data_IF_747327468523
#
_entry.id   IF_747327468523
#
_cell.length_a   1.000
_cell.length_b   1.000
_cell.length_c   1.000
_cell.angle_alpha   90.00
_cell.angle_beta   90.00
_cell.angle_gamma   90.00
#
_symmetry.space_group_name_H-M   'P 1'
#
loop_
_entity.id
_entity.type
_entity.pdbx_description
1 polymer ?
#
# COMPACT_ATOMS: atom_id res chain seq x y z
N UNK A 1 -15.69 -30.12 33.10
CA UNK A 1 -14.46 -30.84 32.99
C UNK A 1 -13.24 -31.57 32.23
N UNK A 2 -14.70 -32.60 31.65
CA UNK A 2 -13.96 -32.91 29.74
C UNK A 2 -13.36 -31.99 29.66
N UNK A 3 -14.01 -30.71 29.25
CA UNK A 3 -13.49 -29.93 28.18
C UNK A 3 -12.01 -29.47 28.04
N UNK A 4 -12.10 -29.04 29.52
CA UNK A 4 -10.54 -28.80 29.83
C UNK A 4 -9.34 -29.55 29.52
N UNK A 5 -10.20 -30.85 30.12
CA UNK A 5 -8.70 -31.27 29.75
C UNK A 5 -8.37 -31.87 28.06
N UNK A 6 -9.66 -31.68 27.34
CA UNK A 6 -9.34 -31.92 25.89
C UNK A 6 -8.49 -30.76 25.58
N UNK A 7 -8.78 -29.42 26.11
CA UNK A 7 -8.25 -28.36 25.61
C UNK A 7 -6.63 -28.24 26.11
N UNK A 8 -6.53 -29.18 27.13
CA UNK A 8 -4.88 -29.15 28.15
C UNK A 8 -4.01 -29.88 27.18
N UNK A 9 -4.71 -31.24 26.74
CA UNK A 9 -3.87 -32.22 25.18
C UNK A 9 -3.83 -31.15 24.36
N UNK A 10 -4.68 -31.01 23.41
CA UNK A 10 -4.29 -29.83 22.46
C UNK A 10 -3.44 -28.69 22.73
N UNK A 11 -3.24 -28.87 23.47
CA UNK A 11 -2.43 -27.28 23.48
C UNK A 11 -0.45 -28.08 24.05
N UNK A 12 -0.84 -28.99 24.81
CA UNK A 12 0.18 -29.99 24.60
C UNK A 12 1.16 -30.36 23.36
N UNK A 13 0.33 -30.76 22.52
CA UNK A 13 0.39 -31.11 21.44
C UNK A 13 0.79 -30.18 20.08
N UNK A 14 0.53 -28.79 20.36
CA UNK A 14 0.33 -27.26 19.65
C UNK A 14 1.97 -27.22 19.81
N UNK A 15 2.41 -27.50 21.37
CA UNK A 15 3.66 -27.77 21.72
C UNK A 15 4.78 -27.99 21.09
N UNK A 16 4.46 -29.24 21.39
CA UNK A 16 5.08 -30.29 20.68
C UNK A 16 5.34 -29.91 18.71
N UNK A 17 4.44 -30.19 18.12
CA UNK A 17 4.16 -29.55 16.50
C UNK A 17 5.27 -27.98 16.45
N UNK A 18 5.18 -26.98 17.27
CA UNK A 18 5.70 -25.99 17.27
C UNK A 18 7.87 -26.04 17.40
N UNK A 19 7.81 -26.50 18.44
CA UNK A 19 9.32 -27.82 18.73
C UNK A 19 9.64 -28.24 17.38
N UNK A 20 8.98 -29.20 16.74
CA UNK A 20 9.49 -30.29 15.72
C UNK A 20 9.67 -28.77 15.02
N UNK A 21 8.77 -27.93 14.51
CA UNK A 21 8.88 -27.15 13.10
C UNK A 21 10.05 -26.20 13.53
N UNK A 22 10.44 -25.55 14.49
CA UNK A 22 11.61 -24.87 14.83
C UNK A 22 13.01 -25.86 14.80
N UNK A 23 12.76 -27.26 14.99
CA UNK A 23 14.01 -28.04 15.04
C UNK A 23 14.18 -28.24 13.30
N UNK A 24 13.56 -28.30 12.48
CA UNK A 24 12.75 -28.51 11.34
C UNK A 24 13.85 -27.34 10.50
N UNK A 25 13.37 -26.15 10.70
CA UNK A 25 13.81 -24.67 10.57
C UNK A 25 15.45 -24.49 10.36
N UNK A 26 15.68 -24.84 11.37
CA UNK A 26 16.80 -25.09 12.41
C UNK A 26 18.30 -25.88 11.32
N UNK A 27 17.56 -27.41 11.14
CA UNK A 27 18.18 -28.10 10.39
C UNK A 27 18.25 -27.47 8.57
N UNK A 28 16.66 -26.89 8.46
CA UNK A 28 17.05 -26.46 6.40
C UNK A 28 17.84 -25.33 6.98
N UNK A 29 18.21 -23.89 7.58
CA UNK A 29 19.19 -23.13 7.66
C UNK A 29 20.55 -23.85 7.63
N UNK A 30 21.12 -24.70 8.28
CA UNK A 30 22.24 -25.16 8.45
C UNK A 30 22.49 -25.87 7.15
N UNK A 31 21.35 -26.28 6.39
CA UNK A 31 21.76 -26.45 4.97
C UNK A 31 21.83 -25.88 3.51
N UNK A 32 21.75 -24.60 3.91
CA UNK A 32 21.33 -23.47 3.21
C UNK A 32 22.87 -22.81 3.87
N UNK A 33 23.18 -22.95 4.65
CA UNK A 33 24.72 -22.18 4.92
C UNK A 33 25.52 -22.91 4.22
N UNK A 34 25.78 -24.51 4.52
CA UNK A 34 26.65 -25.07 3.88
C UNK A 34 26.55 -25.35 2.14
N UNK A 35 25.99 -25.20 1.72
CA UNK A 35 25.69 -25.17 0.51
C UNK A 35 26.20 -23.46 -0.02
N UNK A 36 26.19 -22.59 0.92
CA UNK A 36 26.58 -21.51 0.07
C UNK A 36 28.39 -21.37 0.99
N UNK A 37 28.75 -22.48 1.49
CA UNK A 37 30.23 -22.32 1.95
C UNK A 37 30.63 -23.59 0.93
N UNK A 38 30.42 -24.03 0.26
CA UNK A 38 30.72 -24.85 -1.08
C UNK A 38 30.69 -24.28 -2.13
N UNK A 39 29.87 -23.26 -2.58
CA UNK A 39 29.93 -22.54 -3.98
C UNK A 39 31.01 -21.36 -3.93
N UNK A 40 31.66 -20.97 -2.94
CA UNK A 40 32.40 -19.79 -2.78
C UNK A 40 33.52 -19.80 -3.59
N UNK A 41 33.57 -21.22 -4.39
CA UNK A 41 35.22 -21.49 -4.85
C UNK A 41 35.42 -21.63 -6.39
N UNK A 42 34.93 -20.95 -7.19
CA UNK A 42 35.15 -20.93 -8.78
C UNK A 42 34.32 -19.98 -9.51
N UNK A 43 34.95 -18.51 -9.43
CA UNK A 43 34.98 -18.08 -11.30
C UNK A 43 35.53 -16.89 -10.78
N UNK A 44 37.29 -16.94 -11.35
CA UNK A 44 37.54 -15.73 -11.46
C UNK A 44 37.27 -15.29 -12.91
N UNK A 45 36.55 -13.49 -12.27
CA UNK A 45 36.14 -13.02 -13.58
C UNK A 45 37.36 -11.67 -13.92
N UNK A 46 37.67 -11.16 -14.85
CA UNK A 46 38.45 -10.18 -15.32
C UNK A 46 38.18 -8.64 -15.24
N UNK A 47 39.07 -8.16 -14.55
CA UNK A 47 38.66 -6.56 -14.01
C UNK A 47 38.73 -5.54 -15.63
N UNK A 48 37.25 -5.76 -15.95
CA UNK A 48 37.43 -4.37 -17.11
C UNK A 48 37.39 -3.09 -16.07
N UNK A 49 38.74 -2.66 -16.41
CA UNK A 49 38.33 -0.61 -15.91
C UNK A 49 37.02 -0.19 -17.09
N UNK A 50 36.78 0.46 -16.23
CA UNK A 50 35.50 1.66 -16.69
C UNK A 50 36.00 3.06 -16.65
N UNK A 51 36.13 4.03 -17.70
CA UNK A 51 36.81 5.65 -17.79
C UNK A 51 35.30 6.40 -17.20
N UNK A 52 35.68 7.10 -16.43
CA UNK A 52 35.15 8.46 -16.03
C UNK A 52 35.08 9.40 -17.23
N UNK A 53 33.73 10.06 -16.93
CA UNK A 53 33.13 11.20 -18.04
C UNK A 53 33.33 12.67 -16.61
N UNK A 54 33.78 13.48 -17.42
CA UNK A 54 34.04 15.16 -16.69
C UNK A 54 32.59 15.79 -16.57
N UNK A 55 33.05 16.42 -15.36
CA UNK A 55 31.90 17.79 -14.85
C UNK A 55 32.69 18.81 -16.00
N UNK A 56 31.24 19.77 -15.63
CA UNK A 56 30.61 20.92 -16.04
C UNK A 56 29.36 21.58 -15.98
N UNK A 57 28.94 21.90 -14.36
CA UNK A 57 28.82 23.21 -14.92
C UNK A 57 27.58 24.06 -15.27
N UNK A 58 26.82 25.07 -13.98
CA UNK A 58 26.06 25.39 -14.21
C UNK A 58 25.02 26.72 -15.16
N UNK A 59 24.12 26.69 -15.05
CA UNK A 59 23.54 27.67 -16.29
C UNK A 59 22.12 28.10 -15.45
N UNK A 60 22.25 29.52 -15.36
CA UNK A 60 21.22 30.89 -14.67
C UNK A 60 19.80 30.63 -14.81
N UNK A 61 18.96 31.57 -14.05
CA UNK A 61 17.38 31.63 -13.82
C UNK A 61 17.78 33.01 -15.56
N UNK A 62 16.27 32.81 -16.08
CA UNK A 62 15.19 34.10 -16.03
C UNK A 62 13.80 34.19 -15.23
N UNK A 63 13.85 35.05 -14.28
CA UNK A 63 12.33 35.09 -13.82
C UNK A 63 11.57 36.05 -14.96
N UNK A 64 10.68 35.88 -15.13
CA UNK A 64 9.68 36.35 -16.40
C UNK A 64 8.02 36.77 -15.50
N UNK A 65 7.77 37.86 -15.16
CA UNK A 65 6.69 38.39 -15.15
C UNK A 65 5.51 38.52 -16.05
N UNK A 66 4.32 38.42 -15.93
CA UNK A 66 3.11 38.13 -16.58
C UNK A 66 2.46 38.93 -16.07
N UNK A 67 1.94 40.13 -16.89
CA UNK A 67 0.83 41.31 -16.52
C UNK A 67 -0.44 39.94 -17.47
N UNK A 68 -1.39 40.92 -16.56
CA UNK A 68 -3.12 40.52 -16.36
C UNK A 68 -3.29 41.02 -17.30
N UNK A 69 -4.17 40.25 -18.56
CA UNK A 69 -4.56 41.34 -19.78
C UNK A 69 -6.28 40.58 -19.60
N UNK A 70 -6.90 40.90 -19.05
CA UNK A 70 -8.62 40.76 -18.83
C UNK A 70 -9.35 41.12 -20.58
N UNK A 71 -8.93 39.78 -21.49
CA UNK A 71 -10.00 39.69 -22.96
C UNK A 71 -11.39 39.43 -22.60
N UNK A 72 -12.65 39.65 -23.24
CA UNK A 72 -13.84 38.77 -22.95
C UNK A 72 -13.61 37.88 -22.89
N UNK A 73 -14.05 36.32 -22.62
CA UNK A 73 -13.82 35.09 -22.84
C UNK A 73 -14.88 34.89 -23.72
N UNK A 74 -14.84 34.13 -24.71
CA UNK A 74 -15.80 33.44 -25.40
C UNK A 74 -16.87 32.88 -24.97
N UNK A 75 -18.08 32.70 -25.02
CA UNK A 75 -19.19 31.48 -24.27
C UNK A 75 -18.21 29.99 -24.25
N UNK A 76 -18.24 29.48 -23.56
CA UNK A 76 -17.42 28.52 -23.38
C UNK A 76 -18.62 26.98 -24.24
N UNK A 77 -18.51 26.00 -24.62
CA UNK A 77 -19.08 25.18 -24.95
C UNK A 77 -19.68 24.55 -24.02
N UNK A 78 -21.08 24.40 -23.52
CA UNK A 78 -21.78 24.08 -22.75
C UNK A 78 -21.09 22.13 -22.41
N UNK A 79 -20.49 21.98 -21.49
CA UNK A 79 -19.85 20.81 -20.93
C UNK A 79 -19.59 19.38 -21.38
N UNK A 80 -19.05 19.35 -22.43
CA UNK A 80 -18.84 18.03 -23.00
C UNK A 80 -18.51 16.87 -21.64
N UNK A 81 -19.00 16.01 -22.28
CA UNK A 81 -19.63 15.26 -21.00
C UNK A 81 -18.30 15.02 -20.10
N UNK A 82 -18.35 15.25 -18.77
CA UNK A 82 -16.98 14.40 -17.57
C UNK A 82 -16.59 13.45 -17.83
N UNK A 83 -15.34 13.04 -18.55
CA UNK A 83 -14.91 11.84 -18.55
C UNK A 83 -15.08 10.99 -17.72
N UNK A 84 -15.42 9.90 -18.18
CA UNK A 84 -15.98 8.71 -16.91
C UNK A 84 -14.42 8.53 -15.63
N UNK A 85 -15.05 8.22 -14.45
CA UNK A 85 -14.10 7.96 -13.97
C UNK A 85 -13.55 7.09 -13.73
N UNK A 86 -13.75 5.92 -14.53
CA UNK A 86 -12.89 5.00 -14.74
C UNK A 86 -11.52 5.32 -15.88
N UNK A 87 -12.04 6.16 -16.66
CA UNK A 87 -11.54 6.90 -17.49
C UNK A 87 -10.19 7.41 -17.02
N UNK A 88 -10.41 8.26 -16.34
CA UNK A 88 -9.41 9.48 -15.62
C UNK A 88 -9.00 8.15 -15.02
N UNK A 89 -9.24 7.26 -13.86
CA UNK A 89 -8.55 6.18 -13.24
C UNK A 89 -7.16 5.63 -13.93
N UNK A 90 -7.85 5.02 -15.26
CA UNK A 90 -6.59 3.99 -15.91
C UNK A 90 -5.69 5.01 -16.04
N UNK A 91 -5.83 6.88 -16.92
CA UNK A 91 -5.12 7.41 -17.41
C UNK A 91 -4.09 8.04 -16.46
N UNK A 92 -4.20 7.73 -14.71
CA UNK A 92 -3.70 8.53 -13.83
C UNK A 92 -3.00 7.18 -12.85
N UNK A 93 -3.56 6.21 -12.95
CA UNK A 93 -2.76 4.83 -12.17
C UNK A 93 -2.66 4.03 -13.55
N UNK A 94 -1.29 3.88 -13.88
CA UNK A 94 -1.09 3.08 -14.88
C UNK A 94 -1.10 1.81 -14.83
N UNK A 95 -0.81 1.10 -13.75
CA UNK A 95 -0.87 -0.14 -13.06
C UNK A 95 -2.39 -0.72 -13.42
N UNK A 96 -3.34 0.11 -13.25
CA UNK A 96 -4.68 -0.26 -13.34
C UNK A 96 -4.91 -0.81 -14.78
N UNK A 97 -4.48 -0.15 -15.83
CA UNK A 97 -4.79 -0.57 -17.24
C UNK A 97 -4.92 -1.78 -18.00
N UNK A 98 -4.02 -2.65 -17.30
CA UNK A 98 -4.81 -4.31 -17.58
C UNK A 98 -5.96 -5.02 -17.34
N UNK A 99 -6.17 -4.49 -15.88
CA UNK A 99 -7.74 -4.77 -15.41
C UNK A 99 -9.13 -4.22 -16.04
N UNK A 100 -10.05 -5.69 -16.06
CA UNK A 100 -11.11 -5.07 -16.18
C UNK A 100 -12.18 -4.48 -14.91
N UNK A 101 -11.81 -2.88 -14.71
CA UNK A 101 -12.38 -2.36 -13.74
C UNK A 101 -13.59 -2.42 -13.48
N UNK A 102 -14.74 -3.40 -12.28
CA UNK A 102 -15.71 -2.87 -12.19
C UNK A 102 -16.63 -1.95 -12.14
N UNK A 103 -18.02 -1.78 -12.00
CA UNK A 103 -18.98 -0.38 -11.59
C UNK A 103 -18.47 0.51 -10.63
N UNK A 104 -17.94 -0.89 -9.73
CA UNK A 104 -17.84 -0.09 -7.90
C UNK A 104 -16.83 0.31 -7.65
N UNK A 105 -15.47 0.58 -8.83
CA UNK A 105 -14.49 0.99 -8.80
C UNK A 105 -14.50 1.48 -7.37
N UNK A 106 -13.35 1.42 -6.32
CA UNK A 106 -12.72 2.06 -5.16
C UNK A 106 -12.77 3.43 -5.22
N UNK A 107 -12.25 3.65 -6.30
CA UNK A 107 -11.71 5.40 -6.87
C UNK A 107 -12.81 5.68 -7.28
N UNK A 108 -14.08 6.35 -7.18
CA UNK A 108 -15.47 6.94 -7.75
C UNK A 108 -14.62 8.45 -8.32
N UNK A 109 -14.24 9.04 -7.69
CA UNK A 109 -13.72 10.15 -7.60
C UNK A 109 -12.14 10.74 -7.37
N UNK A 110 -11.30 10.86 -8.19
CA UNK A 110 -10.17 11.04 -8.27
C UNK A 110 -9.88 12.56 -7.57
N UNK A 111 -10.64 13.46 -6.72
CA UNK A 111 -11.07 14.31 -5.75
C UNK A 111 -10.68 14.08 -4.64
N UNK A 112 -10.45 12.72 -4.21
CA UNK A 112 -10.68 12.39 -2.20
C UNK A 112 -8.94 11.82 -2.48
N UNK A 113 -8.53 11.94 -1.12
CA UNK A 113 -6.93 11.50 -1.02
C UNK A 113 -6.79 10.12 -1.63
N UNK A 114 -6.02 9.54 -2.92
CA UNK A 114 -5.70 8.40 -3.42
C UNK A 114 -4.20 8.05 -3.18
N UNK A 115 -4.39 6.64 -2.68
CA UNK A 115 -3.22 6.21 -2.85
C UNK A 115 -3.11 4.54 -3.66
N UNK A 116 -2.00 4.16 -4.12
CA UNK A 116 -1.72 2.70 -4.88
C UNK A 116 -0.42 2.24 -4.44
N UNK A 117 -0.32 0.77 -3.94
CA UNK A 117 0.84 0.34 -3.66
C UNK A 117 0.94 -1.06 -4.34
N UNK A 118 1.78 -1.81 -4.65
CA UNK A 118 2.60 -2.87 -4.82
C UNK A 118 2.89 -3.81 -3.93
N UNK A 119 2.38 -4.91 -4.01
CA UNK A 119 3.15 -6.27 -3.29
C UNK A 119 4.27 -6.95 -4.37
N UNK A 120 5.20 -7.09 -3.65
CA UNK A 120 5.97 -7.92 -3.77
C UNK A 120 5.96 -9.13 -3.99
N UNK A 121 5.49 -10.34 -3.02
CA UNK A 121 5.08 -11.10 -2.81
C UNK A 121 4.20 -11.34 -1.97
N UNK A 122 2.63 -12.26 -1.94
CA UNK A 122 1.60 -12.52 -0.82
C UNK A 122 2.14 -13.10 0.34
N UNK A 123 3.56 -14.17 0.25
CA UNK A 123 4.52 -14.32 0.94
C UNK A 123 5.58 -14.00 1.51
N UNK A 124 5.98 -12.84 0.99
CA UNK A 124 6.70 -11.74 1.64
C UNK A 124 6.73 -11.46 2.76
N UNK A 125 7.62 -11.21 3.30
CA UNK A 125 7.89 -10.49 4.60
C UNK A 125 8.20 -9.09 4.81
N UNK A 126 8.00 -8.60 3.70
CA UNK A 126 8.01 -7.00 3.18
C UNK A 126 6.89 -6.15 3.22
N UNK A 127 6.56 -5.21 3.99
CA UNK A 127 5.27 -4.65 3.50
C UNK A 127 5.32 -3.90 2.17
N UNK A 128 3.74 -4.07 1.49
CA UNK A 128 3.43 -3.15 0.01
C UNK A 128 4.56 -1.87 0.00
N UNK A 129 4.80 -1.59 -1.33
CA UNK A 129 5.90 -0.18 -1.88
C UNK A 129 4.41 0.38 -2.44
N UNK A 130 4.95 1.80 -1.87
CA UNK A 130 3.64 2.67 -2.61
C UNK A 130 3.88 2.82 -4.00
N UNK A 131 3.60 3.11 -5.13
CA UNK A 131 3.75 3.03 -6.04
C UNK A 131 3.16 4.34 -7.43
N UNK A 132 1.69 5.16 -6.17
CA UNK A 132 1.00 6.15 -6.40
C UNK A 132 0.46 6.42 -5.61
N UNK A 133 0.58 7.89 -5.48
CA UNK A 133 -0.59 9.18 -4.43
C UNK A 133 -0.45 10.17 -5.27
N UNK A 134 -2.10 10.48 -5.32
CA UNK A 134 -2.73 11.60 -5.86
C UNK A 134 -1.82 12.55 -5.01
N UNK A 135 -2.56 14.00 -5.54
CA UNK A 135 -2.46 15.40 -4.88
C UNK A 135 -2.93 15.79 -3.90
N UNK A 136 -4.05 15.05 -3.29
CA UNK A 136 -4.79 14.86 -2.35
C UNK A 136 -4.44 14.60 -1.05
N UNK A 137 -3.98 13.02 -1.92
CA UNK A 137 -3.22 12.70 -0.74
C UNK A 137 -2.18 13.14 -0.17
N UNK A 138 -0.81 13.84 -1.03
CA UNK A 138 0.24 14.40 -1.10
C UNK A 138 -0.11 15.57 0.35
N UNK A 139 -1.49 16.33 0.35
CA UNK A 139 -1.66 17.68 0.36
C UNK A 139 -2.26 17.39 1.95
N UNK A 140 -2.91 15.96 2.23
CA UNK A 140 -3.39 15.27 3.20
C UNK A 140 -2.82 15.24 4.11
N UNK A 141 -1.68 14.41 3.84
CA UNK A 141 -0.78 13.81 4.49
C UNK A 141 1.06 14.45 4.84
N UNK A 142 0.62 15.46 3.76
CA UNK A 142 1.65 16.41 4.14
C UNK A 142 3.24 16.07 3.72
N UNK A 143 3.28 15.14 3.08
CA UNK A 143 4.18 14.26 2.42
C UNK A 143 4.07 15.16 0.69
N UNK A 144 5.66 14.74 0.22
CA UNK A 144 5.85 15.31 -1.02
C UNK A 144 5.65 13.99 -1.95
N UNK A 145 5.13 13.60 -3.52
CA UNK A 145 5.09 12.76 -3.91
C UNK A 145 6.46 11.87 -3.80
N UNK A 146 7.85 12.50 -3.91
CA UNK A 146 8.93 11.77 -4.20
C UNK A 146 9.56 11.20 -3.35
N UNK A 147 8.83 11.38 -1.73
CA UNK A 147 9.09 10.76 -0.17
C UNK A 147 7.98 9.60 -0.25
N UNK A 148 6.98 9.78 -1.01
CA UNK A 148 5.82 8.25 -1.05
C UNK A 148 6.33 7.17 -1.84
N UNK A 149 6.87 7.95 -3.12
CA UNK A 149 6.75 6.78 -4.14
C UNK A 149 8.09 5.85 -3.91
N UNK A 150 7.95 4.34 -3.90
CA UNK A 150 8.87 3.27 -3.38
C UNK A 150 8.78 3.23 -2.06
N UNK A 151 8.98 3.96 -0.78
CA UNK A 151 8.06 3.71 0.14
C UNK A 151 7.70 2.70 0.91
N UNK A 152 7.72 2.43 1.55
CA UNK A 152 6.61 0.89 2.31
C UNK A 152 5.65 2.01 2.75
N UNK A 153 4.17 0.90 2.62
CA UNK A 153 3.11 1.59 2.91
C UNK A 153 2.96 1.85 4.32
N UNK A 154 3.83 1.18 5.37
CA UNK A 154 4.26 1.16 6.88
C UNK A 154 4.46 2.92 7.40
N UNK A 155 5.20 3.13 6.62
CA UNK A 155 5.49 4.86 6.81
C UNK A 155 4.34 5.86 6.71
N UNK A 156 2.93 5.76 6.18
CA UNK A 156 2.18 6.58 6.08
C UNK A 156 0.78 5.66 6.92
N UNK A 157 0.75 4.01 6.51
CA UNK A 157 -0.57 3.68 7.04
C UNK A 157 -0.52 2.82 8.40
N UNK A 158 -1.43 2.33 9.42
CA UNK A 158 -1.33 1.54 9.87
C UNK A 158 -2.20 1.02 10.21
N UNK A 159 -2.70 -0.57 9.35
CA UNK A 159 -4.01 -1.12 9.56
C UNK A 159 -4.21 -2.13 11.06
N UNK A 160 -5.04 -1.73 11.72
CA UNK A 160 -5.10 -2.52 12.92
C UNK A 160 -5.25 -4.25 12.92
N UNK A 161 -4.78 -4.66 13.67
CA UNK A 161 -4.63 -6.64 13.69
C UNK A 161 -5.84 -7.13 13.08
N UNK A 162 -6.79 -6.72 13.35
CA UNK A 162 -8.21 -7.32 13.07
C UNK A 162 -8.57 -7.54 11.82
N UNK A 163 -8.34 -6.16 11.13
CA UNK A 163 -8.54 -5.90 10.04
C UNK A 163 -7.57 -6.46 8.80
N UNK A 164 -6.21 -6.92 9.07
CA UNK A 164 -5.22 -7.55 9.03
C UNK A 164 -5.75 -8.79 8.50
N UNK A 165 -5.75 -9.65 10.09
CA UNK A 165 -6.48 -11.05 9.95
C UNK A 165 -7.57 -11.28 8.64
N UNK A 166 -8.88 -10.46 8.74
CA UNK A 166 -10.05 -10.79 8.03
C UNK A 166 -9.57 -10.48 6.86
N UNK A 167 -8.68 -9.73 6.10
CA UNK A 167 -7.86 -9.46 4.98
C UNK A 167 -6.94 -10.36 4.22
N UNK A 168 -6.44 -11.33 5.36
CA UNK A 168 -5.66 -12.24 4.63
C UNK A 168 -5.78 -13.57 4.19
N UNK A 169 -7.33 -13.91 4.15
CA UNK A 169 -8.13 -14.91 3.75
C UNK A 169 -8.52 -13.96 2.05
N UNK A 170 -8.23 -12.73 1.42
CA UNK A 170 -8.75 -12.35 0.35
C UNK A 170 -7.74 -11.80 -0.31
N UNK A 171 -6.08 -12.10 -0.02
CA UNK A 171 -4.77 -12.34 -0.66
C UNK A 171 -4.22 -12.58 -1.45
N UNK A 172 -4.86 -14.06 -1.99
CA UNK A 172 -4.95 -15.19 -2.53
C UNK A 172 -5.39 -15.91 -2.92
N UNK A 173 -4.98 -17.01 -4.07
CA UNK A 173 -5.93 -17.77 -4.72
C UNK A 173 -7.63 -17.41 -5.07
N UNK A 174 -7.26 -16.00 -5.86
CA UNK A 174 -8.54 -15.71 -6.67
C UNK A 174 -8.40 -16.12 -8.28
N UNK A 175 -9.13 -15.14 -9.12
CA UNK A 175 -9.34 -15.69 -10.32
C UNK A 175 -8.14 -14.42 -10.95
N UNK A 176 -7.38 -15.44 -11.70
CA UNK A 176 -6.51 -14.78 -12.88
C UNK A 176 -6.65 -13.03 -13.07
N UNK A 177 -5.74 -12.42 -12.95
CA UNK A 177 -6.23 -10.57 -13.61
C UNK A 177 -7.28 -10.00 -13.49
N UNK A 178 -7.97 -10.52 -12.05
CA UNK A 178 -9.27 -10.45 -11.73
C UNK A 178 -9.00 -8.99 -10.26
N UNK A 179 -9.79 -8.44 -10.10
CA UNK A 179 -10.47 -7.11 -9.33
C UNK A 179 -10.88 -7.71 -7.82
N UNK A 180 -10.76 -7.26 -6.44
CA UNK A 180 -11.15 -8.11 -5.73
C UNK A 180 -12.87 -7.08 -5.00
N UNK A 181 -13.76 -7.66 -4.51
CA UNK A 181 -14.61 -6.31 -4.11
C UNK A 181 -14.20 -5.59 -3.51
N UNK A 182 -14.52 -4.43 -3.11
CA UNK A 182 -14.32 -3.33 -2.08
C UNK A 182 -14.22 -3.31 -0.82
N UNK A 183 -13.18 -3.20 -0.03
CA UNK A 183 -13.13 -3.48 1.31
C UNK A 183 -13.67 -2.03 2.23
N UNK A 184 -14.12 -1.71 2.87
CA UNK A 184 -14.49 -0.79 3.70
C UNK A 184 -12.96 -0.91 5.27
N UNK A 185 -12.53 -0.09 5.15
CA UNK A 185 -11.06 -0.25 6.34
C UNK A 185 -10.78 0.61 7.06
N UNK A 186 -10.94 1.00 8.76
CA UNK A 186 -10.34 1.67 9.31
C UNK A 186 -8.90 1.82 9.30
N UNK A 187 -8.51 2.33 9.01
CA UNK A 187 -6.96 3.02 9.06
C UNK A 187 -6.35 4.49 9.67
N UNK A 188 -5.10 3.84 10.67
CA UNK A 188 -4.43 5.13 11.02
C UNK A 188 -3.24 5.61 9.57
N UNK A 189 -3.33 6.82 9.85
CA UNK A 189 -2.58 7.68 8.76
C UNK A 189 -1.62 8.30 9.56
N UNK A 190 -0.44 8.37 9.30
CA UNK A 190 0.44 9.53 9.73
C UNK A 190 1.25 10.57 8.90
N UNK A 191 0.75 11.85 9.22
CA UNK A 191 1.37 12.70 8.33
C UNK A 191 2.62 13.03 8.56
N UNK A 192 3.12 13.71 7.60
CA UNK A 192 4.73 14.36 7.54
C UNK A 192 4.72 15.07 9.34
N UNK A 193 4.15 16.08 9.70
CA UNK A 193 4.26 16.36 10.84
C UNK A 193 4.20 15.58 12.30
N UNK A 194 3.71 14.90 11.72
CA UNK A 194 3.99 13.81 13.23
C UNK A 194 2.22 13.78 13.66
N UNK A 195 1.08 14.33 12.80
CA UNK A 195 -0.01 14.23 13.47
C UNK A 195 -0.86 12.80 13.00
N UNK A 196 -1.80 12.42 13.41
CA UNK A 196 -2.07 11.21 13.41
C UNK A 196 -3.93 11.42 12.57
N UNK A 197 -4.14 11.02 11.79
CA UNK A 197 -5.58 10.82 11.28
C UNK A 197 -6.60 9.33 11.74
N UNK A 198 -7.32 9.46 12.05
CA UNK A 198 -8.18 8.36 12.37
C UNK A 198 -9.04 8.48 10.62
N UNK A 199 -8.96 6.99 10.14
CA UNK A 199 -8.92 7.30 8.76
C UNK A 199 -10.27 6.21 8.45
N UNK A 200 -11.58 6.35 7.34
CA UNK A 200 -11.84 5.38 6.69
C UNK A 200 -11.74 5.66 5.30
N UNK A 201 -11.64 4.27 4.74
CA UNK A 201 -10.97 3.94 3.15
C UNK A 201 -11.77 3.00 2.50
N UNK A 202 -11.55 2.82 0.96
CA UNK A 202 -11.99 2.01 0.37
C UNK A 202 -10.84 1.72 -0.14
N UNK A 203 -10.65 0.10 0.04
CA UNK A 203 -9.38 -0.50 -0.73
C UNK A 203 -10.06 -1.42 -1.28
N UNK A 204 -9.36 -1.40 -2.59
CA UNK A 204 -9.49 -2.76 -3.60
C UNK A 204 -8.01 -3.22 -4.11
N UNK A 205 -8.49 -4.41 -4.55
CA UNK A 205 -6.83 -5.54 -4.63
C UNK A 205 -7.20 -5.69 -5.95
N UNK A 206 -5.95 -5.89 -6.44
CA UNK A 206 -6.03 -6.58 -7.93
C UNK A 206 -4.83 -7.55 -8.22
N UNK A 207 -5.14 -8.63 -8.80
CA UNK A 207 -4.34 -9.66 -8.53
C UNK A 207 -3.84 -10.42 -10.27
N UNK A 208 -2.59 -10.93 -9.64
CA UNK A 208 -2.08 -11.14 -10.86
C UNK A 208 -2.04 -12.67 -11.97
N UNK A 209 -1.57 -13.08 -13.23
CA UNK A 209 -2.20 -14.21 -13.59
C UNK A 209 -1.91 -15.11 -12.59
N UNK A 210 -1.57 -15.12 -11.64
CA UNK A 210 -1.40 -16.39 -10.62
C UNK A 210 -2.56 -16.15 -9.74
N UNK A 211 -3.06 -15.04 -9.69
CA UNK A 211 -4.36 -15.20 -8.62
C UNK A 211 -3.62 -14.30 -7.37
N UNK A 212 -2.39 -13.88 -7.38
CA UNK A 212 -2.18 -13.64 -6.36
C UNK A 212 -2.18 -11.98 -6.10
N UNK A 213 -2.54 -11.57 -5.12
CA UNK A 213 -2.84 -9.72 -5.01
C UNK A 213 -1.17 -9.34 -5.53
N UNK A 214 -1.27 -8.33 -6.52
CA UNK A 214 -0.33 -7.72 -7.12
C UNK A 214 -0.37 -6.27 -6.70
N UNK A 215 -1.45 -5.26 -6.76
CA UNK A 215 -1.32 -4.16 -6.45
C UNK A 215 -2.82 -4.12 -5.30
N UNK A 216 -2.80 -2.38 -4.71
CA UNK A 216 -3.73 -2.21 -4.12
C UNK A 216 -4.12 -0.86 -4.45
N UNK A 217 -5.24 -0.55 -4.49
CA UNK A 217 -5.57 0.99 -4.47
C UNK A 217 -6.61 1.18 -3.05
N UNK A 218 -6.43 2.88 -2.53
CA UNK A 218 -6.97 2.91 -1.71
C UNK A 218 -7.18 4.61 -1.76
N UNK A 219 -8.47 4.79 -1.24
CA UNK A 219 -9.36 5.62 -1.24
C UNK A 219 -9.65 6.36 0.10
N UNK A 220 -9.35 7.52 0.90
CA UNK A 220 -9.88 7.61 1.73
C UNK A 220 -11.25 8.27 2.04
N UNK A 221 -12.09 8.31 2.39
CA UNK A 221 -13.71 8.59 2.56
C UNK A 221 -13.88 9.71 3.59
N UNK A 222 -13.33 9.22 4.43
CA UNK A 222 -13.45 10.19 6.05
C UNK A 222 -11.88 10.33 6.75
N UNK A 223 -11.81 11.48 7.07
CA UNK A 223 -10.96 11.60 8.27
C UNK A 223 -11.01 12.60 9.60
N UNK A 224 -10.35 11.71 10.56
CA UNK A 224 -10.43 12.84 11.76
C UNK A 224 -9.03 13.12 12.33
N UNK A 225 -8.68 14.25 12.67
CA UNK A 225 -7.33 14.04 13.71
C UNK A 225 -7.34 13.64 15.16
N UNK A 226 -7.35 12.62 15.27
CA UNK A 226 -6.92 12.42 16.79
C UNK A 226 -5.72 11.26 16.86
N UNK A 227 -5.41 11.62 18.68
CA UNK A 227 -4.20 10.83 19.04
C UNK A 227 -4.45 9.19 19.26
N UNK A 228 -3.74 8.36 19.57
CA UNK A 228 -3.81 7.14 20.14
C UNK A 228 -4.37 7.31 21.46
N UNK A 229 -5.54 6.81 21.92
CA UNK A 229 -6.01 6.93 23.50
C UNK A 229 -5.07 6.15 24.60
N UNK A 230 -5.16 6.24 25.72
CA UNK A 230 -4.39 5.81 26.67
C UNK A 230 -3.87 4.51 26.49
N UNK A 231 -4.78 3.78 26.13
CA UNK A 231 -5.22 2.28 26.29
C UNK A 231 -5.00 1.44 24.93
N UNK A 232 -4.84 2.51 23.78
CA UNK A 232 -4.64 2.02 22.19
C UNK A 232 -2.81 1.71 22.18
N UNK A 233 -2.66 0.74 21.41
CA UNK A 233 -1.60 0.65 20.54
C UNK A 233 -1.66 0.92 19.23
N UNK A 234 -0.82 0.83 18.38
CA UNK A 234 -0.40 1.83 16.99
C UNK A 234 -1.58 0.66 16.24
N UNK A 235 -0.97 -0.56 16.59
CA UNK A 235 -1.71 -2.43 15.89
C UNK A 235 -2.93 -2.19 16.64
N UNK A 236 -3.64 -1.68 17.64
CA UNK A 236 -4.78 -2.10 18.31
C UNK A 236 -5.45 -0.75 18.58
N UNK A 237 -5.92 0.20 17.90
CA UNK A 237 -6.53 1.34 17.73
C UNK A 237 -8.38 0.80 17.42
N UNK A 238 -8.61 1.89 18.01
CA UNK A 238 -10.41 2.02 17.55
C UNK A 238 -10.84 2.43 16.56
N UNK A 239 -11.66 2.43 15.29
CA UNK A 239 -12.34 3.05 14.89
C UNK A 239 -12.61 4.32 14.84
N UNK A 240 -13.32 5.22 14.06
CA UNK A 240 -13.73 6.04 14.25
C UNK A 240 -15.44 5.80 14.48
N UNK A 241 -15.77 5.98 15.74
CA UNK A 241 -17.12 6.07 15.88
C UNK A 241 -18.21 7.28 15.39
N UNK A 242 -18.66 6.69 14.79
CA UNK A 242 -19.96 7.44 13.97
C UNK A 242 -20.82 8.03 14.81
N UNK A 243 -20.52 9.50 14.73
CA UNK A 243 -21.77 10.08 15.92
C UNK A 243 -22.56 9.91 15.04
N UNK A 244 -23.10 9.04 15.23
CA UNK A 244 -24.59 8.99 14.66
C UNK A 244 -25.21 10.06 14.95
N UNK A 245 -25.95 10.95 14.15
CA UNK A 245 -26.36 12.04 14.08
C UNK A 245 -28.00 11.46 13.81
N UNK A 246 -28.24 10.90 15.38
CA UNK A 246 -29.91 10.67 15.17
C UNK A 246 -30.63 11.74 14.71
N UNK A 247 -31.40 11.55 13.10
CA UNK A 247 -32.28 12.26 12.60
C UNK A 247 -33.68 12.19 12.84
#
# INVERSE_FOLDING_TARGET
>A
MAEVRGLKRNNEKLHQDLEALQLQQHAADQKVAQLLATGAGQDGEPERKRPRPPTSSPISSPSSSSSSSSSPQPPMPSTLGSPSPLFEARRLISFVGPYILPSNFACTRLRYPVMGCTFESVFGLGPPTIVFANTEFCKLTEFRLHELLGAPITKVRVTGENSRQHMSAHLTNKAPMSVSPVFEINCLVRCRSGRLLRTQDKTQFFFDEQGNVKHAILCLLSWKEGQLQADERLEQWRPIKEERTDN
#
